data_IF_393492520754
#
_entry.id   IF_393492520754
#
_cell.length_a   1.000
_cell.length_b   1.000
_cell.length_c   1.000
_cell.angle_alpha   90.00
_cell.angle_beta   90.00
_cell.angle_gamma   90.00
#
_symmetry.space_group_name_H-M   'P 1'
#
loop_
_entity.id
_entity.type
_entity.pdbx_description
1 polymer ?
#
# COMPACT_ATOMS: atom_id res chain seq x y z
N UNK A 1 32.88 -14.98 -10.27
CA UNK A 1 32.35 -13.46 -10.09
C UNK A 1 31.69 -12.87 -10.99
N UNK A 2 31.57 -13.30 -12.06
CA UNK A 2 30.39 -12.71 -12.81
C UNK A 2 29.12 -13.15 -12.08
N UNK A 3 28.74 -14.21 -11.38
CA UNK A 3 27.44 -14.97 -10.99
C UNK A 3 26.73 -14.14 -9.90
N UNK A 4 27.81 -13.96 -8.85
CA UNK A 4 27.62 -12.93 -8.05
C UNK A 4 27.13 -11.59 -8.50
N UNK A 5 27.74 -10.95 -8.51
CA UNK A 5 27.53 -9.55 -9.71
C UNK A 5 25.98 -9.64 -10.60
N UNK A 6 25.70 -10.50 -10.74
CA UNK A 6 24.57 -10.44 -11.33
C UNK A 6 22.88 -11.42 -10.09
N UNK A 7 23.74 -11.98 -9.08
CA UNK A 7 22.82 -12.33 -8.10
C UNK A 7 22.57 -10.95 -7.13
N UNK A 8 23.55 -10.29 -7.03
CA UNK A 8 23.54 -8.90 -6.13
C UNK A 8 22.47 -7.76 -7.23
N UNK A 9 23.02 -7.93 -8.79
CA UNK A 9 22.26 -7.10 -9.50
C UNK A 9 20.77 -7.10 -9.52
N UNK A 10 20.09 -8.74 -9.48
CA UNK A 10 19.17 -9.18 -8.91
C UNK A 10 18.47 -8.65 -7.95
N UNK A 11 18.80 -8.97 -7.11
CA UNK A 11 18.55 -8.36 -6.03
C UNK A 11 18.53 -7.14 -5.43
N UNK A 12 18.88 -6.35 -5.88
CA UNK A 12 18.89 -4.81 -6.38
C UNK A 12 17.33 -4.55 -7.32
N UNK A 13 17.55 -4.97 -8.16
CA UNK A 13 16.11 -5.22 -8.78
C UNK A 13 14.84 -5.21 -8.03
N UNK A 14 14.75 -6.31 -7.58
CA UNK A 14 13.27 -7.04 -6.95
C UNK A 14 13.54 -6.03 -5.34
N UNK A 15 14.15 -5.03 -4.91
CA UNK A 15 14.30 -4.36 -4.02
C UNK A 15 13.62 -3.01 -4.32
N UNK A 16 13.82 -2.69 -5.59
CA UNK A 16 13.35 -1.34 -6.04
C UNK A 16 12.20 -1.45 -6.65
N UNK A 17 11.88 -2.73 -7.62
CA UNK A 17 10.64 -3.01 -7.92
C UNK A 17 9.39 -3.52 -6.63
N UNK A 18 9.71 -4.04 -5.24
CA UNK A 18 9.03 -3.91 -4.07
C UNK A 18 8.82 -2.72 -3.17
N UNK A 19 10.15 -1.65 -3.40
CA UNK A 19 9.96 -0.43 -2.85
C UNK A 19 9.04 0.72 -3.87
N UNK A 20 8.94 0.28 -5.17
CA UNK A 20 8.08 0.79 -5.98
C UNK A 20 6.85 0.82 -5.98
N UNK A 21 5.96 -0.58 -6.01
CA UNK A 21 5.11 -0.96 -5.22
C UNK A 21 4.60 -0.74 -4.01
N UNK A 22 5.14 -0.79 -2.65
CA UNK A 22 4.86 -0.27 -1.77
C UNK A 22 4.40 1.03 -1.84
N UNK A 23 5.12 1.92 -1.98
CA UNK A 23 5.31 3.53 -2.22
C UNK A 23 3.71 3.41 -3.19
N UNK A 24 3.50 3.16 -4.41
CA UNK A 24 2.29 3.17 -5.08
C UNK A 24 1.24 3.20 -3.75
N UNK A 25 1.11 2.01 -3.14
CA UNK A 25 -0.23 1.65 -2.14
C UNK A 25 0.15 2.31 -1.25
N UNK A 26 1.07 2.67 -0.52
CA UNK A 26 1.05 4.16 0.16
C UNK A 26 0.68 5.26 0.21
N UNK A 27 0.84 6.07 -1.55
CA UNK A 27 0.06 7.18 -2.22
C UNK A 27 -1.32 7.13 -2.46
N UNK A 28 -1.46 5.81 -3.33
CA UNK A 28 -2.96 5.58 -3.56
C UNK A 28 -3.95 5.25 -2.21
N UNK A 29 -3.08 4.86 -0.85
CA UNK A 29 -4.20 4.87 0.49
C UNK A 29 -4.55 6.07 0.85
N UNK A 30 -3.32 6.93 1.00
CA UNK A 30 -3.49 8.53 1.26
C UNK A 30 -4.27 9.27 0.29
N UNK A 31 -4.00 8.91 -0.80
CA UNK A 31 -5.12 9.88 -1.80
C UNK A 31 -6.71 9.18 -1.69
N UNK A 32 -7.35 7.79 -1.77
CA UNK A 32 -8.77 7.21 -1.00
C UNK A 32 -8.98 7.89 -0.25
N UNK A 33 -8.19 8.11 1.04
CA UNK A 33 -8.71 8.48 2.91
C UNK A 33 -9.15 9.41 2.70
N UNK A 34 -8.35 10.42 1.57
CA UNK A 34 -8.87 12.06 1.71
C UNK A 34 -9.94 12.52 0.94
N UNK A 35 -10.29 11.41 -0.65
CA UNK A 35 -11.32 11.81 -1.21
C UNK A 35 -12.58 11.06 -0.45
N UNK A 36 -12.62 10.21 0.48
CA UNK A 36 -13.53 9.76 1.16
C UNK A 36 -14.32 10.51 2.24
N UNK A 37 -12.97 11.43 3.00
CA UNK A 37 -13.20 12.01 3.99
C UNK A 37 -14.30 13.38 3.31
N UNK A 38 -13.89 13.82 2.21
CA UNK A 38 -14.31 15.05 1.31
C UNK A 38 -15.44 14.50 0.83
N UNK A 39 -16.11 13.35 0.16
CA UNK A 39 -17.31 13.02 -0.04
C UNK A 39 -18.46 12.64 1.30
N UNK A 40 -17.33 12.46 2.27
CA UNK A 40 -18.43 12.41 3.37
C UNK A 40 -18.93 13.35 4.08
N UNK A 41 -18.40 14.33 4.00
CA UNK A 41 -18.48 15.70 4.15
C UNK A 41 -19.05 16.50 3.51
N UNK A 42 -18.98 15.86 2.09
CA UNK A 42 -20.77 16.69 1.29
C UNK A 42 -21.82 15.78 1.27
N UNK A 43 -21.67 14.57 1.58
CA UNK A 43 -23.08 14.09 2.06
C UNK A 43 -23.80 14.46 3.22
N UNK A 44 -22.96 14.71 4.07
CA UNK A 44 -23.29 15.12 5.58
C UNK A 44 -23.89 16.27 5.71
N UNK A 45 -23.27 17.46 4.88
CA UNK A 45 -24.16 18.89 4.33
C UNK A 45 -25.13 18.91 3.73
N UNK A 46 -25.20 18.01 2.22
CA UNK A 46 -26.57 17.98 1.71
C UNK A 46 -27.75 17.36 2.35
N UNK A 47 -27.28 16.46 3.52
CA UNK A 47 -28.27 15.89 4.11
C UNK A 47 -28.85 16.88 4.89
N UNK A 48 -28.26 17.56 5.46
CA UNK A 48 -28.23 19.10 6.20
C UNK A 48 -28.89 19.84 6.04
N UNK A 49 -28.96 20.67 4.39
CA UNK A 49 -29.84 21.12 3.92
C UNK A 49 -30.86 20.62 3.49
N UNK A 50 -30.81 19.15 3.12
CA UNK A 50 -32.19 18.32 2.91
C UNK A 50 -33.58 18.72 3.68
N UNK A 51 -32.73 18.74 5.05
CA UNK A 51 -33.51 18.91 6.22
C UNK A 51 -34.42 20.58 6.62
N UNK A 52 -33.39 21.37 6.25
CA UNK A 52 -33.73 22.78 6.22
C UNK A 52 -34.35 23.37 5.37
N UNK A 53 -34.77 22.84 3.97
CA UNK A 53 -35.43 23.20 2.95
C UNK A 53 -36.97 22.27 3.24
N UNK A 54 -37.21 21.74 3.88
CA UNK A 54 -38.41 20.87 4.29
C UNK A 54 -39.98 21.57 4.00
N UNK A 55 -40.39 22.24 3.38
CA UNK A 55 -41.46 23.03 3.37
C UNK A 55 -42.46 22.88 2.13
N UNK A 56 -41.95 21.54 1.14
CA UNK A 56 -42.62 21.38 0.11
C UNK A 56 -42.08 19.83 -0.12
N UNK A 57 -43.45 18.51 -0.02
CA UNK A 57 -43.60 17.62 -0.34
C UNK A 57 -42.31 17.09 -1.29
N UNK A 58 -42.94 17.70 -3.09
CA UNK A 58 -42.44 16.82 -3.85
C UNK A 58 -40.89 17.10 -4.02
N UNK A 59 -40.25 18.29 -3.70
CA UNK A 59 -38.82 18.69 -3.66
C UNK A 59 -38.20 17.93 -2.84
N UNK A 60 -39.02 17.60 -1.59
CA UNK A 60 -38.11 16.67 -0.18
C UNK A 60 -38.07 15.17 -1.01
N UNK A 61 -38.94 15.16 -1.40
CA UNK A 61 -39.16 13.33 -2.22
C UNK A 61 -37.54 13.37 -2.86
N UNK A 62 -37.42 14.02 -4.02
CA UNK A 62 -36.44 13.67 -4.78
C UNK A 62 -35.07 14.50 -4.05
N UNK A 63 -35.13 15.01 -3.26
CA UNK A 63 -33.77 15.25 -2.79
C UNK A 63 -33.61 14.19 -1.90
N UNK A 64 -34.38 13.20 -1.19
CA UNK A 64 -34.46 11.93 -0.49
C UNK A 64 -33.67 11.02 -0.83
N UNK A 65 -34.17 10.78 -2.67
CA UNK A 65 -33.73 9.59 -3.37
C UNK A 65 -32.44 10.04 -3.49
N UNK A 66 -31.95 11.20 -4.32
CA UNK A 66 -30.82 11.66 -4.52
C UNK A 66 -29.22 11.52 -3.13
N UNK A 67 -30.12 11.85 -2.13
CA UNK A 67 -29.37 11.51 -1.10
C UNK A 67 -28.85 10.17 -0.65
N UNK A 68 -30.46 9.11 -0.80
CA UNK A 68 -30.07 7.92 -0.79
C UNK A 68 -28.87 7.14 -1.90
N UNK A 69 -29.42 7.67 -3.27
CA UNK A 69 -28.23 7.40 -3.94
C UNK A 69 -26.68 7.49 -4.24
N UNK A 70 -26.38 8.79 -3.51
CA UNK A 70 -25.42 9.35 -2.99
C UNK A 70 -24.71 7.90 -1.83
N UNK A 71 -25.40 7.83 -0.87
CA UNK A 71 -25.01 7.24 -0.05
C UNK A 71 -24.77 5.35 -0.62
N UNK A 72 -25.38 4.82 -1.28
CA UNK A 72 -25.32 3.78 -2.14
C UNK A 72 -23.90 3.98 -3.05
N UNK A 73 -23.59 4.92 -3.92
CA UNK A 73 -22.19 5.13 -4.49
C UNK A 73 -21.12 5.55 -3.43
N UNK A 74 -21.44 6.21 -2.48
CA UNK A 74 -20.42 5.90 -1.15
C UNK A 74 -20.32 4.56 -0.94
N UNK A 75 -20.86 3.59 -0.43
CA UNK A 75 -20.55 2.37 -0.02
C UNK A 75 -19.43 1.68 -1.67
N UNK A 76 -20.03 1.81 -2.06
CA UNK A 76 -19.86 1.15 -3.73
C UNK A 76 -18.31 2.02 -4.07
N UNK A 77 -18.26 2.89 -3.51
CA UNK A 77 -16.74 3.41 -3.55
C UNK A 77 -15.91 3.09 -2.46
N UNK A 78 -16.08 2.94 -1.65
CA UNK A 78 -15.55 2.43 -0.72
C UNK A 78 -14.94 0.99 -0.78
N UNK A 79 -16.01 -0.15 -0.94
CA UNK A 79 -16.33 -1.10 -2.04
C UNK A 79 -14.67 -1.32 -2.94
N UNK A 80 -14.73 -0.83 -4.03
CA UNK A 80 -13.65 -0.46 -4.71
C UNK A 80 -12.47 0.09 -4.20
N UNK A 81 -12.35 0.62 -3.34
CA UNK A 81 -11.11 1.54 -2.40
C UNK A 81 -10.58 0.17 -1.96
N UNK A 82 -11.26 -0.12 -1.01
CA UNK A 82 -10.54 -1.49 -0.29
C UNK A 82 -10.39 -2.94 -1.29
N UNK A 83 -10.85 -3.05 -2.67
CA UNK A 83 -10.52 -3.86 -3.78
C UNK A 83 -8.91 -3.85 -4.12
N UNK A 84 -8.89 -2.24 -4.42
CA UNK A 84 -7.74 -2.12 -4.99
C UNK A 84 -6.65 -2.06 -3.87
N UNK A 85 -6.93 -1.72 -2.52
CA UNK A 85 -5.55 -2.18 -1.68
C UNK A 85 -5.11 -3.51 -1.59
N UNK A 86 -6.62 -4.35 -1.76
CA UNK A 86 -5.84 -5.21 -1.71
C UNK A 86 -5.56 -6.26 -2.51
N UNK A 87 -5.56 -5.72 -4.03
CA UNK A 87 -5.12 -6.45 -5.45
C UNK A 87 -3.82 -5.67 -4.97
N UNK A 88 -3.48 -4.78 -4.88
CA UNK A 88 -1.99 -3.85 -4.66
C UNK A 88 -1.08 -4.89 -3.51
N UNK A 89 -1.86 -5.03 -2.15
CA UNK A 89 -1.22 -6.08 -0.94
C UNK A 89 -0.70 -7.24 -1.75
N UNK A 90 -1.72 -8.15 -2.52
CA UNK A 90 -0.91 -9.00 -3.60
C UNK A 90 0.11 -9.21 -4.31
N UNK A 91 -0.10 -8.05 -5.15
CA UNK A 91 1.27 -7.61 -5.44
C UNK A 91 2.43 -7.71 -4.80
N UNK A 92 1.99 -6.55 -3.81
CA UNK A 92 3.22 -6.60 -3.08
C UNK A 92 3.66 -7.87 -2.22
N UNK A 93 2.76 -8.45 -1.65
CA UNK A 93 3.09 -10.01 -1.20
C UNK A 93 3.97 -11.02 -1.92
N UNK A 94 3.73 -10.92 -3.30
CA UNK A 94 4.19 -11.69 -4.38
C UNK A 94 6.18 -10.89 -4.75
N UNK A 95 5.72 -9.51 -5.01
CA UNK A 95 7.00 -8.74 -4.90
C UNK A 95 8.16 -9.16 -3.69
N UNK A 96 7.49 -9.24 -2.28
CA UNK A 96 8.70 -9.69 -1.28
C UNK A 96 8.77 -11.62 -0.83
N UNK A 97 7.95 -12.32 -1.84
CA UNK A 97 8.41 -13.36 -2.07
C UNK A 97 9.54 -13.71 -2.90
N UNK A 98 9.55 -13.11 -4.15
CA UNK A 98 10.50 -12.92 -5.40
C UNK A 98 12.06 -12.07 -4.57
N UNK A 99 11.56 -11.21 -4.01
CA UNK A 99 12.72 -10.58 -3.23
C UNK A 99 13.35 -11.50 -2.04
N UNK A 100 12.50 -12.47 -1.36
CA UNK A 100 13.05 -13.68 -0.22
C UNK A 100 13.88 -14.28 -1.04
N UNK A 101 13.79 -14.96 -2.23
CA UNK A 101 14.03 -15.89 -3.24
C UNK A 101 15.93 -15.59 -3.88
N UNK A 102 15.61 -14.12 -4.11
CA UNK A 102 16.79 -13.59 -4.02
C UNK A 102 17.59 -13.46 -3.11
N UNK A 103 17.20 -13.13 -1.76
CA UNK A 103 18.21 -13.11 -0.76
C UNK A 103 18.76 -14.38 -0.04
N UNK A 104 17.41 -15.45 -0.75
CA UNK A 104 18.28 -16.83 -0.59
C UNK A 104 19.61 -17.23 -1.50
N UNK A 105 19.42 -17.06 -2.64
CA UNK A 105 20.57 -17.03 -3.66
C UNK A 105 21.52 -16.10 -3.28
N UNK A 106 21.62 -14.75 -2.64
CA UNK A 106 22.63 -14.13 -1.98
C UNK A 106 23.50 -14.84 -1.16
N UNK A 107 22.75 -16.10 -0.31
CA UNK A 107 22.85 -16.08 1.61
C UNK A 107 24.21 -17.64 0.51
N UNK A 108 23.95 -18.01 -0.32
CA UNK A 108 24.72 -19.24 -0.99
C UNK A 108 26.46 -18.85 -1.39
N UNK A 109 26.47 -17.50 -1.25
CA UNK A 109 28.22 -16.64 -1.39
C UNK A 109 29.16 -16.74 -0.16
N UNK A 110 29.50 -17.05 0.07
CA UNK A 110 30.82 -16.52 1.24
C UNK A 110 30.51 -15.09 1.21
N UNK A 111 30.50 -14.59 2.78
CA UNK A 111 30.71 -13.43 3.41
C UNK A 111 31.63 -12.82 2.94
N UNK A 112 32.77 -13.10 2.56
CA UNK A 112 34.48 -12.63 1.99
C UNK A 112 33.97 -12.52 0.40
N UNK A 113 33.02 -12.79 -0.37
CA UNK A 113 32.65 -12.65 -1.14
C UNK A 113 31.90 -11.32 -1.51
N UNK A 114 30.84 -11.42 -0.80
CA UNK A 114 29.91 -10.22 -0.41
C UNK A 114 30.61 -8.89 -0.23
N UNK A 115 31.79 -9.12 0.40
CA UNK A 115 32.27 -8.08 1.65
C UNK A 115 32.43 -6.57 0.09
N UNK A 116 32.58 -6.54 -0.48
CA UNK A 116 32.69 -5.30 -1.39
C UNK A 116 31.04 -5.33 -1.88
N UNK A 117 30.29 -5.74 -1.83
CA UNK A 117 28.66 -5.03 -1.63
C UNK A 117 28.37 -4.85 -0.37
N UNK A 118 28.63 -5.25 0.86
CA UNK A 118 27.70 -5.07 1.59
C UNK A 118 27.71 -3.70 1.95
N UNK A 119 28.31 -2.47 1.86
CA UNK A 119 27.86 -1.06 2.00
C UNK A 119 26.46 -0.52 0.77
N UNK A 120 26.56 -1.21 -0.04
CA UNK A 120 25.49 -0.89 -0.93
C UNK A 120 23.78 -2.31 -0.30
N UNK A 121 24.23 -3.38 0.07
CA UNK A 121 23.27 -4.15 0.42
C UNK A 121 22.95 -3.43 1.58
N UNK A 122 23.42 -3.07 2.53
CA UNK A 122 23.01 -2.46 3.74
C UNK A 122 22.18 -0.71 3.37
N UNK A 123 22.49 -0.41 2.55
CA UNK A 123 21.42 0.84 2.20
C UNK A 123 20.15 0.28 1.37
N UNK A 124 20.48 -0.84 1.26
CA UNK A 124 19.45 -1.39 0.17
C UNK A 124 18.08 -2.10 1.60
N UNK A 125 19.08 -2.16 2.77
CA UNK A 125 17.96 -2.95 3.77
C UNK A 125 17.67 -1.80 4.13
N UNK A 126 18.09 -0.92 4.49
CA UNK A 126 17.51 0.33 5.38
C UNK A 126 16.26 0.76 4.64
N UNK A 127 17.08 0.89 3.24
CA UNK A 127 15.52 1.20 2.45
C UNK A 127 14.13 0.80 2.52
N UNK A 128 14.32 -0.51 2.40
CA UNK A 128 13.23 -1.40 2.42
C UNK A 128 12.65 -1.67 4.04
N UNK A 129 13.56 -1.11 4.90
CA UNK A 129 13.36 -1.35 5.77
C UNK A 129 12.23 0.09 6.73
N UNK A 130 12.90 1.22 5.74
CA UNK A 130 11.91 2.40 5.83
C UNK A 130 11.16 2.16 5.62
N UNK A 131 10.55 1.73 4.18
CA UNK A 131 9.52 2.07 3.14
C UNK A 131 8.09 0.55 4.12
N UNK A 132 8.97 -0.45 4.76
CA UNK A 132 7.73 -1.51 5.65
C UNK A 132 7.36 -0.54 6.77
N UNK A 133 8.19 0.61 7.80
CA UNK A 133 7.53 1.50 8.92
C UNK A 133 6.74 2.31 7.88
N UNK A 134 6.42 2.45 6.97
CA UNK A 134 5.94 3.51 6.62
C UNK A 134 4.02 2.56 5.84
N UNK A 135 4.28 1.34 5.56
CA UNK A 135 3.69 0.90 4.99
C UNK A 135 2.38 0.33 5.96
N UNK A 136 3.08 0.03 7.53
CA UNK A 136 2.66 -0.33 8.58
C UNK A 136 1.83 0.82 9.35
N UNK A 137 2.46 1.92 9.00
CA UNK A 137 2.19 3.45 9.81
C UNK A 137 0.97 3.75 8.85
N UNK A 138 1.38 3.92 7.40
CA UNK A 138 0.73 4.22 6.69
C UNK A 138 -0.87 3.85 5.90
N UNK A 139 -0.91 2.36 5.55
CA UNK A 139 -1.92 1.24 5.20
C UNK A 139 -2.52 0.80 6.19
N UNK A 140 -2.22 0.57 7.74
CA UNK A 140 -2.53 -0.51 8.47
C UNK A 140 -2.70 -1.85 7.90
N UNK A 141 -1.79 -2.14 7.28
CA UNK A 141 -1.51 -3.67 6.67
C UNK A 141 -1.13 -4.44 8.20
N UNK A 142 -1.62 -5.18 8.37
CA UNK A 142 -1.56 -6.08 9.46
C UNK A 142 -0.17 -6.85 9.54
N UNK A 143 0.80 -5.79 11.00
CA UNK A 143 1.30 -6.45 10.92
C UNK A 143 2.48 -7.47 10.37
N UNK A 144 1.60 -8.77 10.65
CA UNK A 144 1.71 -10.05 10.61
C UNK A 144 2.33 -10.17 8.83
N UNK A 145 1.65 -9.79 8.03
CA UNK A 145 2.44 -9.80 6.88
C UNK A 145 3.94 -8.75 6.37
N UNK A 146 3.89 -7.92 7.30
CA UNK A 146 5.02 -7.11 7.48
C UNK A 146 6.05 -8.00 8.40
N UNK A 147 5.83 -8.78 9.29
CA UNK A 147 6.86 -10.01 10.56
C UNK A 147 8.06 -10.63 9.14
N UNK A 148 7.05 -10.29 8.20
CA UNK A 148 8.14 -12.04 7.28
C UNK A 148 9.51 -11.13 6.93
N UNK A 149 10.00 -9.65 6.57
CA UNK A 149 10.78 -9.13 6.57
C UNK A 149 11.83 -8.76 7.78
N UNK A 150 11.44 -9.21 8.76
CA UNK A 150 11.71 -9.22 10.29
C UNK A 150 12.57 -10.65 10.26
N UNK A 151 12.36 -11.80 9.67
CA UNK A 151 12.65 -12.98 9.80
C UNK A 151 14.16 -12.77 9.00
N UNK A 152 14.53 -12.14 8.09
CA UNK A 152 16.06 -12.24 7.95
C UNK A 152 16.91 -11.69 8.74
N UNK A 153 17.51 -12.77 10.22
CA UNK A 153 18.66 -12.71 10.69
C UNK A 153 19.74 -12.00 10.07
N UNK A 154 19.98 -11.07 10.72
CA UNK A 154 20.93 -10.29 10.46
C UNK A 154 22.23 -10.77 9.63
N UNK A 155 22.56 -10.25 8.67
CA UNK A 155 23.59 -10.54 8.15
C UNK A 155 24.80 -9.38 8.53
#
# INVERSE_FOLDING_TARGET
>A
MNDLNMAVEDYIYKVERAIACANQMIAGHASNRIKLIELNQAVASISAISKEIASDEEHHFVLQSALSSLNVSLLDLNTVANEAIQTLSGHLGRSFDELRASSEDLSRFSNHELDAFKPLLKKYQMTVDSVCIRLINDCVTDSSLLRILRSSKSV
#
